data_IF_206831334228
#
_entry.id   IF_206831334228
#
_cell.length_a   1.000
_cell.length_b   1.000
_cell.length_c   1.000
_cell.angle_alpha   90.00
_cell.angle_beta   90.00
_cell.angle_gamma   90.00
#
_symmetry.space_group_name_H-M   'P 1'
#
loop_
_entity.id
_entity.type
_entity.pdbx_description
1 polymer ?
#
# COMPACT_ATOMS: atom_id res chain seq x y z
N UNK A 1 7.00 11.49 7.25
CA UNK A 1 7.99 11.31 8.22
C UNK A 1 8.72 10.51 8.86
N UNK A 2 8.20 9.69 9.01
CA UNK A 2 9.02 8.26 9.88
C UNK A 2 10.03 7.39 8.24
N UNK A 3 9.02 7.18 7.07
CA UNK A 3 9.24 6.53 5.99
C UNK A 3 10.36 7.15 5.78
N UNK A 4 10.26 8.83 5.27
CA UNK A 4 11.60 9.53 4.84
C UNK A 4 13.30 9.21 5.81
N UNK A 5 12.69 9.44 7.38
CA UNK A 5 14.08 9.05 7.75
C UNK A 5 14.28 7.28 7.72
N UNK A 6 13.28 6.23 7.91
CA UNK A 6 14.02 4.87 7.18
C UNK A 6 14.75 5.42 5.55
N UNK A 7 13.82 5.42 4.87
CA UNK A 7 14.67 5.85 3.24
C UNK A 7 15.98 6.42 3.73
N UNK A 8 16.21 7.65 3.88
CA UNK A 8 17.64 7.91 4.35
C UNK A 8 18.58 7.20 5.38
N UNK A 9 17.99 6.73 6.57
CA UNK A 9 19.45 5.68 7.21
C UNK A 9 19.18 4.48 6.23
N UNK A 10 18.28 4.02 5.36
CA UNK A 10 18.90 2.96 4.38
C UNK A 10 19.42 3.31 3.33
N UNK A 11 19.95 4.71 3.05
CA UNK A 11 20.28 4.93 1.97
C UNK A 11 22.21 5.52 2.73
N UNK A 12 22.61 5.81 3.48
CA UNK A 12 23.13 5.54 4.68
C UNK A 12 24.32 4.53 4.73
N UNK A 13 23.04 3.29 4.92
CA UNK A 13 23.81 1.97 4.68
C UNK A 13 24.12 1.71 3.78
N UNK A 14 24.02 2.19 2.67
CA UNK A 14 23.96 1.61 1.52
C UNK A 14 25.59 2.35 1.41
N UNK A 15 25.56 3.25 1.47
CA UNK A 15 26.93 4.07 1.36
C UNK A 15 28.22 3.41 1.94
N UNK A 16 27.64 2.97 3.52
CA UNK A 16 29.32 1.80 4.22
C UNK A 16 29.04 0.48 3.84
N UNK A 17 28.28 0.08 2.73
CA UNK A 17 27.99 -1.09 2.19
C UNK A 17 29.16 -1.84 1.26
N UNK A 18 30.42 -2.35 1.98
CA UNK A 18 31.41 -3.31 1.34
C UNK A 18 31.42 -3.92 0.19
N UNK A 19 30.18 -4.76 0.39
CA UNK A 19 30.32 -6.13 -0.44
C UNK A 19 29.52 -5.42 -1.90
N UNK A 20 29.08 -4.19 -2.37
CA UNK A 20 28.02 -3.92 -3.39
C UNK A 20 29.71 -3.13 -4.01
N UNK A 21 30.03 -2.53 -5.28
CA UNK A 21 30.42 -1.32 -5.98
C UNK A 21 29.94 -0.61 -5.72
N UNK A 22 30.60 0.69 -6.50
CA UNK A 22 29.63 2.40 -6.45
C UNK A 22 28.74 2.32 -7.52
N UNK A 23 28.77 1.29 -8.41
CA UNK A 23 27.76 1.79 -9.88
C UNK A 23 26.21 0.84 -8.95
N UNK A 24 26.23 -0.18 -8.75
CA UNK A 24 25.12 -1.24 -7.88
C UNK A 24 24.80 -0.10 -6.33
N UNK A 25 25.55 0.21 -5.67
CA UNK A 25 25.41 1.08 -4.65
C UNK A 25 24.09 2.45 -5.28
N UNK A 26 24.98 3.24 -6.62
CA UNK A 26 24.13 4.15 -6.97
C UNK A 26 23.07 3.81 -7.38
N UNK A 27 22.26 2.37 -7.77
CA UNK A 27 21.31 1.94 -8.53
C UNK A 27 20.03 1.70 -7.46
N UNK A 28 20.78 1.05 -6.47
CA UNK A 28 20.28 0.60 -5.59
C UNK A 28 19.47 2.03 -4.66
N UNK A 29 20.56 3.03 -4.56
CA UNK A 29 19.60 4.30 -3.79
C UNK A 29 18.86 5.09 -4.87
N UNK A 30 19.00 4.70 -6.02
CA UNK A 30 18.12 5.20 -7.22
C UNK A 30 16.24 4.78 -6.81
N UNK A 31 16.86 3.55 -6.99
CA UNK A 31 15.29 2.86 -6.87
C UNK A 31 14.94 3.21 -5.58
N UNK A 32 15.73 3.57 -3.87
CA UNK A 32 15.33 3.70 -2.83
C UNK A 32 14.27 4.71 -2.76
N UNK A 33 14.83 5.86 -3.30
CA UNK A 33 14.44 6.95 -3.64
C UNK A 33 12.86 7.43 -4.46
N UNK A 34 13.51 6.21 -5.67
CA UNK A 34 12.03 6.27 -6.26
C UNK A 34 10.81 5.63 -6.12
N UNK A 35 10.91 5.12 -4.88
CA UNK A 35 10.12 4.19 -3.97
C UNK A 35 8.70 5.29 -3.70
N UNK A 36 7.30 4.58 -4.23
CA UNK A 36 6.23 5.64 -3.58
C UNK A 36 5.67 5.26 -2.35
N UNK A 37 5.37 5.80 -1.78
CA UNK A 37 4.71 5.09 -0.43
C UNK A 37 3.06 5.38 -0.42
N UNK A 38 2.04 4.24 0.09
CA UNK A 38 0.83 4.57 0.29
C UNK A 38 0.16 4.24 1.52
N UNK A 39 -0.32 5.08 2.27
CA UNK A 39 -0.74 5.10 3.63
C UNK A 39 -2.30 5.31 4.13
N UNK A 40 -2.54 4.08 4.79
CA UNK A 40 -3.89 4.71 5.50
C UNK A 40 -5.31 3.61 4.36
N UNK A 41 -5.71 4.66 3.42
CA UNK A 41 -6.99 4.21 2.83
C UNK A 41 -6.63 5.10 1.29
N UNK A 42 -7.19 4.67 0.17
CA UNK A 42 -7.05 5.66 -0.90
C UNK A 42 -7.79 6.36 -1.29
N UNK A 43 -7.57 7.73 -1.38
CA UNK A 43 -8.51 9.04 -1.55
C UNK A 43 -9.65 8.87 -2.04
N UNK A 44 -10.00 7.84 -3.01
CA UNK A 44 -11.78 7.73 -3.36
C UNK A 44 -12.74 7.07 -2.35
N UNK A 45 -12.16 6.59 -1.17
CA UNK A 45 -12.83 6.00 -0.40
C UNK A 45 -13.37 7.37 0.33
N UNK A 46 -12.32 8.17 0.22
CA UNK A 46 -13.35 9.46 1.34
C UNK A 46 -14.58 10.57 0.75
N UNK A 47 -14.53 10.29 -1.02
CA UNK A 47 -15.62 10.57 -2.09
C UNK A 47 -16.46 9.85 -1.80
N UNK A 48 -17.46 10.04 -1.36
CA UNK A 48 -18.70 9.31 -2.10
C UNK A 48 -19.25 8.98 -2.98
N UNK A 49 -19.00 10.35 -4.29
CA UNK A 49 -19.15 9.80 -5.39
C UNK A 49 -18.46 9.10 -6.17
N UNK A 50 -17.19 9.30 -5.88
CA UNK A 50 -16.12 7.98 -6.57
C UNK A 50 -16.34 6.86 -5.51
N UNK A 51 -16.59 6.26 -4.87
CA UNK A 51 -16.99 5.50 -4.28
C UNK A 51 -18.37 4.95 -4.55
N UNK A 52 -19.13 5.63 -5.18
CA UNK A 52 -20.96 5.19 -5.15
C UNK A 52 -20.70 4.74 -6.90
N UNK A 53 -19.97 5.43 -7.88
CA UNK A 53 -19.28 5.07 -9.35
C UNK A 53 -18.54 4.38 -9.27
N UNK A 54 -17.56 3.53 -8.35
CA UNK A 54 -16.84 2.48 -8.25
C UNK A 54 -17.27 1.13 -8.30
N UNK A 55 -18.61 0.97 -7.55
CA UNK A 55 -19.91 -0.05 -7.07
C UNK A 55 -21.06 0.09 -7.95
N UNK A 56 -21.05 0.84 -8.96
CA UNK A 56 -22.51 1.34 -9.61
C UNK A 56 -22.93 0.15 -10.54
N UNK A 57 -22.11 -1.00 -10.62
CA UNK A 57 -22.39 -2.20 -11.60
C UNK A 57 -22.64 -3.50 -10.37
N UNK A 58 -22.56 -3.11 -9.32
CA UNK A 58 -22.74 -4.40 -8.12
C UNK A 58 -24.24 -4.12 -7.72
N UNK A 59 -24.87 -5.31 -7.79
CA UNK A 59 -26.56 -5.24 -7.65
C UNK A 59 -25.97 -6.46 -5.98
N UNK A 60 -26.67 -5.92 -4.70
CA UNK A 60 -26.84 -6.80 -3.41
C UNK A 60 -28.33 -6.71 -3.09
N UNK A 61 -28.95 -7.64 -2.67
CA UNK A 61 -29.72 -7.71 -2.00
C UNK A 61 -30.11 -8.51 -0.57
N UNK A 62 -30.62 -8.42 0.07
CA UNK A 62 -30.04 -8.60 1.86
C UNK A 62 -30.69 -10.10 1.82
N UNK A 63 -31.35 -11.04 0.97
CA UNK A 63 -32.44 -11.96 1.43
C UNK A 63 -31.64 -12.79 0.07
N UNK A 64 -30.75 -12.52 -0.46
CA UNK A 64 -30.66 -13.51 -1.68
C UNK A 64 -28.46 -13.46 -1.49
N UNK A 65 -28.33 -14.09 -0.43
CA UNK A 65 -27.21 -14.69 -0.30
C UNK A 65 -25.82 -15.43 -1.54
N UNK A 66 -26.44 -16.45 -1.90
CA UNK A 66 -26.35 -17.51 -3.15
C UNK A 66 -25.65 -16.19 -4.39
N UNK A 67 -27.13 -15.75 -4.90
CA UNK A 67 -27.06 -14.80 -5.82
C UNK A 67 -25.91 -13.65 -5.64
N UNK A 68 -25.98 -13.24 -4.53
CA UNK A 68 -24.65 -12.19 -4.01
C UNK A 68 -23.12 -12.60 -4.59
N UNK A 69 -23.14 -13.69 -3.98
CA UNK A 69 -21.68 -14.43 -4.30
C UNK A 69 -21.39 -14.09 -5.32
N UNK A 70 -22.21 -14.68 -6.42
CA UNK A 70 -22.22 -14.59 -8.11
C UNK A 70 -21.99 -13.51 -8.70
N UNK A 71 -22.78 -12.41 -8.06
CA UNK A 71 -22.69 -11.30 -8.58
C UNK A 71 -21.26 -10.71 -8.15
N UNK A 72 -21.01 -10.57 -6.80
CA UNK A 72 -19.52 -10.47 -6.77
C UNK A 72 -18.58 -11.23 -7.32
N UNK A 73 -18.65 -12.06 -7.59
CA UNK A 73 -17.49 -13.00 -8.34
C UNK A 73 -17.92 -12.47 -10.16
N UNK A 74 -18.89 -12.43 -10.30
CA UNK A 74 -18.93 -11.90 -11.90
C UNK A 74 -18.44 -10.21 -11.65
N UNK A 75 -18.49 -9.69 -11.09
CA UNK A 75 -18.31 -7.74 -11.05
C UNK A 75 -16.79 -7.49 -11.10
N UNK A 76 -16.12 -9.14 -9.72
CA UNK A 76 -14.46 -9.05 -9.65
C UNK A 76 -13.73 -9.48 -11.24
N UNK A 77 -14.34 -10.33 -11.33
CA UNK A 77 -14.20 -10.98 -12.95
C UNK A 77 -14.09 -9.80 -14.28
N UNK A 78 -15.39 -9.44 -14.42
CA UNK A 78 -15.47 -8.17 -15.51
C UNK A 78 -14.11 -6.98 -15.19
N UNK A 79 -13.97 -6.67 -14.04
CA UNK A 79 -13.30 -5.14 -13.54
C UNK A 79 -12.09 -5.49 -13.36
N UNK A 80 -11.76 -7.22 -13.72
CA UNK A 80 -10.29 -7.68 -14.35
C UNK A 80 -10.01 -8.15 -15.57
N UNK A 81 -11.14 -7.74 -16.54
CA UNK A 81 -11.58 -8.23 -18.03
C UNK A 81 -11.07 -6.91 -18.26
N UNK A 82 -11.72 -5.85 -17.82
CA UNK A 82 -11.77 -4.02 -18.05
C UNK A 82 -10.21 -3.65 -17.94
N UNK A 83 -9.30 -4.16 -17.43
CA UNK A 83 -8.11 -3.76 -16.90
C UNK A 83 -6.86 -4.01 -18.25
N UNK A 84 -7.77 -5.23 -19.10
CA UNK A 84 -6.41 -6.10 -20.29
C UNK A 84 -5.78 -4.94 -20.99
N UNK A 85 -6.75 -4.06 -21.16
CA UNK A 85 -6.48 -2.86 -22.50
C UNK A 85 -5.64 -1.59 -21.82
N UNK A 86 -5.88 -1.30 -20.60
CA UNK A 86 -6.24 -0.31 -19.50
C UNK A 86 -4.15 -0.16 -19.38
N UNK A 87 -3.68 1.09 -18.89
CA UNK A 87 -2.67 1.28 -18.43
C UNK A 87 -2.90 1.12 -16.66
N UNK A 88 -1.52 0.87 -15.87
CA UNK A 88 -1.23 0.14 -15.00
C UNK A 88 -1.81 1.33 -14.31
N UNK A 89 -2.93 1.33 -13.31
CA UNK A 89 -3.56 2.36 -12.36
C UNK A 89 -2.43 2.84 -11.31
N UNK A 90 -1.43 3.41 -11.36
CA UNK A 90 -0.44 4.11 -10.60
C UNK A 90 -1.09 4.78 -9.17
N UNK A 91 -2.70 4.64 -8.60
CA UNK A 91 -3.39 5.31 -7.67
C UNK A 91 -3.68 4.20 -7.06
N UNK A 92 -3.91 2.65 -7.56
CA UNK A 92 -5.05 2.18 -7.04
C UNK A 92 -4.40 1.35 -5.85
N UNK A 93 -5.36 1.08 -4.80
CA UNK A 93 -4.57 0.53 -3.88
C UNK A 93 -4.73 -1.13 -3.71
N UNK A 94 -3.93 -1.75 -3.74
CA UNK A 94 -3.72 -3.29 -4.35
C UNK A 94 -4.53 -4.53 -3.26
N UNK A 95 -4.56 -3.57 -1.62
CA UNK A 95 -5.08 -4.31 -0.40
C UNK A 95 -6.23 -3.26 0.27
N UNK A 96 -6.96 -3.94 0.91
CA UNK A 96 -8.11 -3.50 1.55
C UNK A 96 -7.66 -2.56 2.85
N UNK A 97 -8.30 -1.11 2.89
CA UNK A 97 -7.22 -0.85 4.33
C UNK A 97 -7.58 -1.05 5.84
N UNK A 98 -8.37 -1.92 6.14
CA UNK A 98 -8.45 -2.78 7.03
C UNK A 98 -8.12 -3.59 7.47
N UNK A 99 -7.20 -4.30 6.57
CA UNK A 99 -6.00 -5.15 6.97
C UNK A 99 -4.88 -4.63 7.80
N UNK A 100 -4.24 -5.79 8.55
CA UNK A 100 -3.49 -4.91 9.62
C UNK A 100 -2.32 -6.01 9.28
N UNK A 101 -1.33 -5.33 8.22
CA UNK A 101 -0.20 -5.82 7.46
C UNK A 101 0.57 -4.86 7.08
N UNK A 102 1.75 -4.93 6.04
CA UNK A 102 2.37 -4.08 5.47
C UNK A 102 2.66 -4.90 4.32
N UNK A 103 2.88 -3.91 2.78
CA UNK A 103 3.47 -4.42 1.38
C UNK A 103 4.02 -4.23 0.24
N UNK A 104 5.01 -4.71 0.08
CA UNK A 104 5.69 -4.09 -1.22
C UNK A 104 5.56 -4.68 -2.37
N UNK A 105 5.01 -3.89 -3.70
CA UNK A 105 5.18 -4.39 -4.77
C UNK A 105 6.19 -4.02 -5.42
N UNK A 106 7.07 -5.08 -6.21
CA UNK A 106 8.17 -4.85 -7.30
C UNK A 106 7.68 -4.62 -8.27
N UNK A 107 6.86 -4.21 -8.96
CA UNK A 107 6.09 -4.24 -10.07
C UNK A 107 6.18 -1.94 -10.40
N UNK A 108 5.57 -2.29 -9.38
CA UNK A 108 5.29 -0.52 -9.32
C UNK A 108 6.52 0.42 -8.46
N UNK A 109 7.01 -0.65 -7.56
CA UNK A 109 8.10 -0.01 -6.62
C UNK A 109 7.35 0.93 -5.56
N UNK A 110 6.15 0.55 -5.22
CA UNK A 110 5.74 1.21 -3.68
C UNK A 110 5.65 -0.12 -2.83
N UNK A 111 5.51 0.65 -1.68
CA UNK A 111 5.56 0.30 -0.02
C UNK A 111 3.72 0.63 0.55
N UNK A 112 3.04 -0.20 0.96
CA UNK A 112 1.74 0.48 1.48
C UNK A 112 1.43 -0.36 2.80
N UNK A 113 1.34 0.89 3.23
CA UNK A 113 0.49 0.36 4.93
C UNK A 113 -0.92 0.87 4.87
N UNK A 114 -2.09 -0.19 4.72
CA UNK A 114 -3.14 0.44 4.92
C UNK A 114 -3.28 0.47 6.65
N UNK A 115 -4.18 1.72 6.89
CA UNK A 115 -4.94 2.01 7.72
C UNK A 115 -4.98 1.13 9.10
N UNK A 116 -5.19 -0.31 8.66
CA UNK A 116 -5.22 -1.42 9.79
C UNK A 116 -4.30 -1.67 10.74
N UNK A 117 -3.07 -1.43 9.81
CA UNK A 117 -1.81 -1.70 10.96
C UNK A 117 -1.08 -0.59 11.54
N UNK A 118 -2.18 0.64 11.57
CA UNK A 118 -1.61 2.03 12.12
C UNK A 118 -2.23 2.31 12.95
N UNK A 119 -2.25 1.14 14.17
CA UNK A 119 -2.67 1.08 15.56
C UNK A 119 -1.88 1.10 16.43
N UNK A 120 -2.47 1.01 18.12
CA UNK A 120 -1.37 0.58 18.96
C UNK A 120 -0.81 -0.63 18.61
N UNK A 121 0.07 -0.92 19.68
CA UNK A 121 0.74 -1.81 19.32
C UNK A 121 1.91 -1.40 18.16
N UNK A 122 1.81 -1.26 16.98
CA UNK A 122 2.58 -0.67 15.90
C UNK A 122 2.65 0.96 16.21
N UNK A 123 1.83 1.75 16.23
CA UNK A 123 2.06 3.37 15.77
C UNK A 123 0.88 3.94 16.59
N UNK A 124 0.99 5.20 17.68
CA UNK A 124 0.42 6.25 18.03
C UNK A 124 1.35 7.32 17.87
N UNK A 125 0.16 8.19 17.92
CA UNK A 125 0.65 9.70 17.82
C UNK A 125 1.40 10.12 19.54
N UNK A 126 0.62 9.72 20.08
CA UNK A 126 0.77 9.62 21.55
C UNK A 126 2.07 9.38 22.10
N UNK A 127 2.36 7.99 21.32
CA UNK A 127 3.34 7.00 21.85
C UNK A 127 5.40 7.65 21.79
N UNK A 128 6.11 7.49 23.00
CA UNK A 128 7.24 7.84 22.59
C UNK A 128 7.96 7.57 20.95
N UNK A 129 8.81 8.34 20.45
CA UNK A 129 9.76 7.87 19.53
C UNK A 129 10.20 6.46 19.03
N UNK A 130 10.80 6.27 20.34
CA UNK A 130 11.20 4.60 21.12
C UNK A 130 10.41 3.54 20.41
N UNK A 131 9.03 3.97 20.73
CA UNK A 131 7.98 2.47 20.53
C UNK A 131 7.45 2.52 19.18
N UNK A 132 7.42 3.94 18.52
CA UNK A 132 6.63 4.08 17.10
C UNK A 132 8.13 3.57 16.18
N UNK A 133 9.29 4.04 16.41
CA UNK A 133 10.48 3.48 15.71
C UNK A 133 10.33 1.63 16.00
N UNK A 134 10.31 1.21 17.44
CA UNK A 134 10.80 -0.23 17.61
C UNK A 134 8.83 -0.96 16.83
N UNK A 135 8.09 -0.42 16.88
CA UNK A 135 7.05 -1.16 16.46
C UNK A 135 6.90 -0.83 14.78
N UNK A 136 5.79 0.14 13.56
CA UNK A 136 5.78 0.46 13.01
C UNK A 136 7.47 1.06 12.10
N UNK A 137 8.14 1.34 12.77
CA UNK A 137 9.63 1.92 12.14
C UNK A 137 10.16 0.93 11.47
N UNK A 138 10.23 -0.57 12.13
CA UNK A 138 10.72 -1.81 12.05
C UNK A 138 10.33 -2.50 11.12
N UNK A 139 8.80 -2.32 11.02
CA UNK A 139 7.80 -3.08 9.70
C UNK A 139 7.89 -2.02 8.29
N UNK A 140 8.67 -0.88 8.60
CA UNK A 140 8.98 0.07 7.35
C UNK A 140 10.31 -0.41 6.45
N UNK A 141 11.21 -0.77 7.55
CA UNK A 141 12.46 -1.30 7.47
C UNK A 141 12.49 -2.43 6.57
#
# INVERSE_FOLDING_TARGET
>A
EMIQNIREAFNELLEDNEWMDDQTRSFAKEKANAMTERIGYPDYIADPKRLDAKYNRLNIKEDEFFENVLNLLGFSSRKMMEMLRQPVLQDDYEQDPVVVNAFYNPNTNNILFPAGILQPLFYSSVFPKSLNYGGIGVVIG
#
